data_IF_918481782317
#
_entry.id   IF_918481782317
#
_cell.length_a   1.000
_cell.length_b   1.000
_cell.length_c   1.000
_cell.angle_alpha   90.00
_cell.angle_beta   90.00
_cell.angle_gamma   90.00
#
_symmetry.space_group_name_H-M   'P 1'
#
loop_
_entity.id
_entity.type
_entity.pdbx_description
1 polymer ?
#
# COMPACT_ATOMS: atom_id res chain seq x y z
N UNK A 1 6.25 -1.01 1.08
CA UNK A 1 5.81 -2.54 1.49
C UNK A 1 4.77 -2.87 0.51
N UNK A 2 3.57 -2.62 0.01
CA UNK A 2 2.80 -3.61 -1.17
C UNK A 2 3.79 -5.24 -1.87
N UNK A 3 5.15 -4.36 -2.06
CA UNK A 3 5.28 -5.92 -3.03
C UNK A 3 5.38 -6.97 -2.14
N UNK A 4 5.61 -6.99 -0.94
CA UNK A 4 5.91 -8.13 -0.23
C UNK A 4 4.34 -8.39 0.72
N UNK A 5 3.57 -7.54 0.38
CA UNK A 5 2.46 -7.89 1.08
C UNK A 5 1.25 -8.52 0.19
N UNK A 6 2.10 -8.23 -1.13
CA UNK A 6 1.50 -9.42 -2.37
C UNK A 6 2.42 -10.54 -2.74
N UNK A 7 3.28 -10.84 -1.76
CA UNK A 7 4.48 -11.55 -2.30
C UNK A 7 3.37 -13.20 -1.58
N UNK A 8 3.24 -14.26 -2.26
CA UNK A 8 3.28 -15.35 -1.89
C UNK A 8 3.77 -16.44 -0.94
N UNK A 9 4.79 -16.07 -1.04
CA UNK A 9 6.25 -16.58 -0.20
C UNK A 9 6.73 -15.78 1.18
N UNK A 10 6.35 -14.62 1.14
CA UNK A 10 6.18 -13.58 2.25
C UNK A 10 5.32 -14.47 3.77
N UNK A 11 6.22 -14.47 4.99
CA UNK A 11 5.51 -14.66 5.84
C UNK A 11 5.15 -13.73 7.05
N UNK A 12 5.16 -12.77 6.67
CA UNK A 12 4.95 -11.40 7.44
C UNK A 12 4.39 -10.65 7.14
N UNK A 13 3.28 -11.45 6.19
CA UNK A 13 2.32 -10.45 5.56
C UNK A 13 1.13 -8.96 6.72
N UNK A 14 1.28 -9.83 7.49
CA UNK A 14 0.52 -9.68 8.99
C UNK A 14 0.99 -8.38 9.61
N UNK A 15 2.36 -8.50 10.27
CA UNK A 15 3.27 -8.07 11.13
C UNK A 15 3.33 -6.29 9.72
N UNK A 16 3.63 -6.54 8.61
CA UNK A 16 3.91 -5.90 7.71
C UNK A 16 2.59 -4.68 7.38
N UNK A 17 1.17 -5.25 7.44
CA UNK A 17 0.06 -4.66 7.25
C UNK A 17 0.05 -3.78 8.80
N UNK A 18 0.37 -4.43 10.14
CA UNK A 18 0.01 -3.36 11.06
C UNK A 18 1.31 -2.27 11.17
N UNK A 19 2.66 -2.87 10.66
CA UNK A 19 3.68 -1.53 10.34
C UNK A 19 2.70 -0.41 10.29
N UNK A 20 1.82 -0.29 9.08
CA UNK A 20 1.65 0.52 8.36
C UNK A 20 -0.25 1.01 8.95
N UNK A 21 -0.58 0.79 9.31
CA UNK A 21 -1.71 1.04 10.28
C UNK A 21 -1.66 2.21 11.28
N UNK A 22 -1.28 3.50 10.70
CA UNK A 22 -1.16 5.04 11.57
C UNK A 22 -1.61 5.64 10.82
N UNK A 23 -1.80 6.78 11.25
CA UNK A 23 -2.49 7.82 11.06
C UNK A 23 -2.08 8.46 10.09
N UNK A 24 -0.31 8.68 10.35
CA UNK A 24 0.27 9.26 9.56
C UNK A 24 1.16 8.60 8.38
N UNK A 25 1.00 7.45 8.31
CA UNK A 25 1.32 6.32 7.24
C UNK A 25 0.62 6.49 5.95
N UNK A 26 -0.22 5.33 6.24
CA UNK A 26 -1.18 5.02 5.13
C UNK A 26 -2.28 5.58 5.13
N UNK A 27 -2.97 6.45 6.08
CA UNK A 27 -3.90 7.13 5.97
C UNK A 27 -3.83 8.71 5.62
N UNK A 28 -2.28 9.38 5.45
CA UNK A 28 -1.93 10.24 4.84
C UNK A 28 -2.11 10.31 3.26
N UNK A 29 -2.50 9.36 2.23
CA UNK A 29 -2.92 9.23 1.09
C UNK A 29 -4.43 9.90 0.46
N UNK A 30 -4.15 11.18 0.30
CA UNK A 30 -5.85 11.58 -0.17
C UNK A 30 -6.07 11.40 -1.67
N UNK A 31 -5.03 10.33 -2.04
CA UNK A 31 -5.92 9.81 -3.64
C UNK A 31 -5.71 10.71 -4.93
N UNK A 32 -5.04 11.71 -4.56
CA UNK A 32 -4.35 13.27 -5.21
C UNK A 32 -3.76 12.24 -6.84
N UNK A 33 -3.46 11.45 -6.71
CA UNK A 33 -3.16 10.33 -7.95
C UNK A 33 -1.90 10.94 -8.39
N UNK A 34 -0.92 12.19 -8.10
CA UNK A 34 0.42 12.32 -8.52
C UNK A 34 1.33 11.16 -8.52
N UNK A 35 1.69 10.37 -7.46
CA UNK A 35 2.53 9.24 -7.76
C UNK A 35 2.14 8.86 -8.79
N UNK A 36 0.72 8.22 -9.26
CA UNK A 36 1.06 6.97 -10.53
C UNK A 36 1.34 8.10 -11.69
N UNK A 37 0.83 9.57 -11.92
CA UNK A 37 0.89 10.31 -13.27
C UNK A 37 2.75 10.30 -13.53
N UNK A 38 3.43 10.92 -12.56
CA UNK A 38 4.72 10.70 -12.93
C UNK A 38 5.47 9.84 -12.66
N UNK A 39 4.87 8.85 -12.32
CA UNK A 39 6.06 7.71 -12.21
C UNK A 39 6.38 7.19 -13.92
N UNK A 40 8.16 7.33 -14.03
CA UNK A 40 8.47 7.44 -15.10
C UNK A 40 8.84 6.04 -14.92
N UNK A 41 8.17 5.01 -14.54
CA UNK A 41 8.64 3.15 -15.15
C UNK A 41 6.76 3.12 -15.50
N UNK A 42 6.33 4.04 -14.98
CA UNK A 42 4.48 3.03 -15.82
C UNK A 42 4.23 2.82 -14.60
N UNK A 43 4.37 2.73 -13.65
CA UNK A 43 4.47 2.04 -12.19
C UNK A 43 2.50 2.71 -11.53
N UNK A 44 1.63 2.32 -11.03
CA UNK A 44 0.58 2.38 -10.89
C UNK A 44 0.80 1.92 -8.83
N UNK A 45 1.43 3.15 -8.03
CA UNK A 45 1.45 3.09 -6.74
C UNK A 45 0.48 3.56 -5.73
N UNK A 46 -0.95 4.19 -6.40
CA UNK A 46 -1.71 4.91 -5.72
C UNK A 46 -2.99 3.24 -5.72
N UNK A 47 -2.90 2.67 -6.95
CA UNK A 47 -3.65 1.10 -7.22
C UNK A 47 -2.99 0.36 -5.69
N UNK A 48 -1.73 0.50 -5.78
CA UNK A 48 -0.89 -0.66 -4.75
C UNK A 48 -1.13 0.23 -3.14
N UNK A 49 -1.42 1.70 -3.18
CA UNK A 49 -1.67 1.80 -1.57
C UNK A 49 -3.23 1.87 -1.20
N UNK A 50 -4.00 1.67 -2.49
CA UNK A 50 -5.55 1.70 -2.04
C UNK A 50 -5.85 0.07 -1.86
N UNK A 51 -5.50 -1.04 -2.34
CA UNK A 51 -4.94 -2.40 -2.21
C UNK A 51 -4.76 -2.44 -0.72
N UNK A 52 -3.52 -1.64 -0.02
CA UNK A 52 -2.93 -2.01 1.29
C UNK A 52 -4.30 -1.92 2.41
N UNK A 53 -4.84 -0.96 2.24
CA UNK A 53 -5.82 0.40 2.82
C UNK A 53 -7.07 -0.93 2.47
N UNK A 54 -7.57 -2.08 1.71
CA UNK A 54 -8.76 -2.53 1.39
C UNK A 54 -8.38 -3.57 2.04
N UNK A 55 -6.79 -4.30 2.23
CA UNK A 55 -6.48 -5.14 3.12
C UNK A 55 -7.05 -5.09 5.01
N UNK A 56 -6.25 -3.93 5.11
CA UNK A 56 -6.31 -3.55 6.57
C UNK A 56 -7.85 -3.52 7.06
N UNK A 57 -9.08 -2.99 5.75
CA UNK A 57 -10.10 -2.48 6.39
C UNK A 57 -10.39 -4.16 6.53
N UNK A 58 -10.07 -5.11 5.53
CA UNK A 58 -10.93 -6.45 6.22
C UNK A 58 -9.77 -7.24 6.98
N UNK A 59 -8.70 -6.94 8.16
CA UNK A 59 -8.59 -7.58 8.85
C UNK A 59 -9.16 -7.27 10.36
#
# INVERSE_FOLDING_TARGET
AFRWIEDSRDDKTEERLRALDDSFKLYKCHTIMNCTRTCPKGLNPAQAISKIKGRLASL
#
